data_IF_705444197256
#
_entry.id   IF_705444197256
#
_cell.length_a   1.000
_cell.length_b   1.000
_cell.length_c   1.000
_cell.angle_alpha   90.00
_cell.angle_beta   90.00
_cell.angle_gamma   90.00
#
_symmetry.space_group_name_H-M   'P 1'
#
loop_
_entity.id
_entity.type
_entity.pdbx_description
1 polymer ?
#
# COMPACT_ATOMS: atom_id res chain seq x y z
N UNK A 1 16.35 -8.86 0.46
CA UNK A 1 15.05 -7.80 0.95
C UNK A 1 14.80 -6.76 -0.43
N UNK A 2 13.54 -7.19 -0.76
CA UNK A 2 13.08 -5.62 -1.52
C UNK A 2 12.81 -4.20 -1.41
N UNK A 3 14.11 -3.61 -0.58
CA UNK A 3 13.68 -2.64 0.70
C UNK A 3 13.96 -1.61 -0.44
N UNK A 4 13.44 -0.36 0.12
CA UNK A 4 13.25 0.39 -0.96
C UNK A 4 12.28 0.90 -2.05
N UNK A 5 11.99 -0.13 -2.79
CA UNK A 5 11.11 -0.13 -3.81
C UNK A 5 9.20 -0.60 -4.27
N UNK A 6 9.31 -0.65 -2.86
CA UNK A 6 7.64 -1.38 -2.14
C UNK A 6 7.31 -0.13 -1.66
N UNK A 7 5.96 -0.11 -1.97
CA UNK A 7 5.10 1.32 -1.69
C UNK A 7 3.82 0.87 -1.03
N UNK A 8 3.22 1.34 0.03
CA UNK A 8 1.82 1.03 0.25
C UNK A 8 0.89 1.84 0.22
N UNK A 9 -0.34 2.14 -0.34
CA UNK A 9 -1.34 3.18 -0.06
C UNK A 9 -1.72 3.35 1.31
N UNK A 10 -2.42 4.72 1.87
CA UNK A 10 -2.46 4.51 3.32
C UNK A 10 -4.36 4.93 3.18
N UNK A 11 -4.97 3.66 3.54
CA UNK A 11 -6.36 4.04 3.68
C UNK A 11 -7.14 3.99 5.17
N UNK A 12 -5.98 3.77 6.03
CA UNK A 12 -6.16 3.81 7.39
C UNK A 12 -4.86 3.56 8.09
N UNK A 13 -4.40 4.75 8.65
CA UNK A 13 -3.21 4.95 9.33
C UNK A 13 -3.16 3.91 10.73
N UNK A 14 -4.07 4.06 11.29
CA UNK A 14 -3.83 3.49 12.54
C UNK A 14 -3.96 2.00 12.25
N UNK A 15 -4.27 1.40 11.56
CA UNK A 15 -4.24 0.31 10.94
C UNK A 15 -2.77 -0.80 10.00
N UNK A 16 -2.01 0.08 9.79
CA UNK A 16 -0.80 0.09 8.83
C UNK A 16 0.11 -1.27 9.61
N UNK A 17 0.04 -1.10 10.70
CA UNK A 17 1.17 -2.62 11.84
C UNK A 17 -0.15 -3.52 11.58
N UNK A 18 -0.89 -3.29 11.30
CA UNK A 18 -1.94 -4.90 11.26
C UNK A 18 -1.45 -5.84 10.16
N UNK A 19 -0.67 -6.72 9.76
CA UNK A 19 -1.00 -7.54 8.57
C UNK A 19 -1.84 -8.34 8.33
N UNK A 20 -2.51 -8.60 7.36
CA UNK A 20 -3.07 -9.23 6.74
C UNK A 20 -2.59 -10.19 5.49
N UNK A 21 -3.00 -11.56 5.20
CA UNK A 21 -2.96 -12.39 4.42
C UNK A 21 -3.69 -12.16 3.20
N UNK A 22 -3.30 -11.85 1.94
CA UNK A 22 -3.70 -11.77 0.67
C UNK A 22 -4.00 -12.69 0.06
N UNK A 23 -3.82 -14.19 0.23
CA UNK A 23 -4.68 -15.56 -0.11
C UNK A 23 -3.52 -15.75 -1.28
N UNK A 24 -2.71 -14.99 -1.27
CA UNK A 24 -1.15 -15.47 -2.20
C UNK A 24 0.28 -15.79 -1.81
N UNK A 25 0.14 -15.93 -0.30
CA UNK A 25 2.06 -16.07 0.14
C UNK A 25 2.42 -14.56 0.70
N UNK A 26 1.60 -13.48 0.24
CA UNK A 26 2.15 -11.86 0.29
C UNK A 26 1.15 -11.19 1.38
N UNK A 27 1.79 -10.96 2.61
CA UNK A 27 1.11 -10.04 3.74
C UNK A 27 0.92 -8.93 2.76
N UNK A 28 0.27 -8.19 3.43
CA UNK A 28 -0.11 -6.85 2.61
C UNK A 28 -0.69 -6.02 4.50
N UNK A 29 -0.33 -4.44 4.37
CA UNK A 29 -1.11 -3.90 5.66
C UNK A 29 -2.49 -3.71 5.22
N UNK A 30 -3.54 -3.86 6.53
CA UNK A 30 -4.49 -3.76 6.32
C UNK A 30 -5.07 -2.40 6.42
N UNK A 31 -4.49 -1.59 6.79
CA UNK A 31 -4.18 0.12 6.24
C UNK A 31 -3.85 0.45 5.39
N UNK A 32 -3.65 -0.56 4.34
CA UNK A 32 -3.16 -0.28 3.18
C UNK A 32 -4.53 -0.61 2.13
N UNK A 33 -5.75 -0.65 2.23
CA UNK A 33 -6.58 -1.19 1.48
C UNK A 33 -7.68 0.03 1.46
N UNK A 34 -7.68 0.41 0.11
CA UNK A 34 -8.59 2.04 0.10
C UNK A 34 -9.93 1.24 -0.47
N UNK A 35 -10.70 2.33 -0.52
CA UNK A 35 -12.22 2.21 -1.05
C UNK A 35 -12.19 1.64 -2.31
N UNK A 36 -12.86 0.95 -3.15
CA UNK A 36 -12.88 0.64 -4.61
C UNK A 36 -13.03 2.07 -5.47
N UNK A 37 -13.28 3.02 -4.77
CA UNK A 37 -14.05 4.49 -5.66
C UNK A 37 -12.27 5.28 -5.06
N UNK A 38 -11.51 4.78 -4.35
CA UNK A 38 -10.46 5.28 -4.46
C UNK A 38 -9.49 4.76 -5.21
N UNK A 39 -9.33 3.72 -4.94
CA UNK A 39 -8.38 2.77 -5.59
C UNK A 39 -8.70 2.98 -7.41
N UNK A 40 -10.04 3.35 -7.96
CA UNK A 40 -10.02 3.47 -9.40
C UNK A 40 -9.44 4.52 -9.45
N UNK A 41 -9.65 5.70 -8.74
CA UNK A 41 -8.90 6.98 -9.51
C UNK A 41 -7.48 7.05 -9.40
N UNK A 42 -6.89 6.00 -7.94
CA UNK A 42 -5.35 5.98 -8.53
C UNK A 42 -4.78 5.36 -9.91
N UNK A 43 -5.93 4.40 -10.09
CA UNK A 43 -5.52 3.71 -11.45
C UNK A 43 -5.66 4.24 -12.57
N UNK A 44 -6.87 5.38 -12.59
CA UNK A 44 -6.54 6.18 -13.67
C UNK A 44 -5.78 7.12 -13.45
N UNK A 45 -5.11 8.06 -12.51
CA UNK A 45 -3.65 8.88 -12.64
C UNK A 45 -2.44 8.09 -12.88
N UNK A 46 -2.24 7.01 -12.73
CA UNK A 46 -1.61 5.78 -13.17
C UNK A 46 -1.73 5.73 -15.20
N UNK A 47 -2.59 5.95 -15.18
CA UNK A 47 -2.94 5.54 -16.79
C UNK A 47 -2.53 6.67 -17.31
N UNK A 48 -2.63 8.04 -16.57
CA UNK A 48 -2.48 9.37 -17.06
C UNK A 48 -0.96 9.53 -17.37
N UNK A 49 -0.27 9.32 -15.86
CA UNK A 49 0.96 9.50 -16.17
C UNK A 49 1.49 8.81 -15.19
N UNK A 50 2.11 6.98 -15.48
CA UNK A 50 2.78 6.06 -14.52
C UNK A 50 4.03 6.33 -14.19
N UNK A 51 4.69 7.73 -14.41
CA UNK A 51 5.94 7.25 -13.38
C UNK A 51 5.67 8.78 -12.05
N UNK A 52 4.55 8.60 -12.09
CA UNK A 52 4.40 9.58 -10.46
C UNK A 52 3.28 8.82 -9.99
N UNK A 53 3.41 8.83 -8.70
CA UNK A 53 2.26 8.18 -8.11
C UNK A 53 1.17 8.91 -7.81
N UNK A 54 0.01 8.02 -7.65
CA UNK A 54 -1.84 9.36 -7.34
C UNK A 54 -0.82 10.28 -6.39
N UNK A 55 -1.78 11.33 -6.28
CA UNK A 55 -1.50 12.41 -5.01
C UNK A 55 -2.99 12.05 -4.51
N UNK A 56 -3.90 11.42 -4.75
CA UNK A 56 -5.22 11.34 -3.83
C UNK A 56 -5.16 10.75 -2.75
N UNK A 57 -3.74 9.50 -2.63
CA UNK A 57 -3.07 9.10 -1.25
C UNK A 57 -1.85 9.24 -0.71
N UNK A 58 -1.76 8.75 1.03
CA UNK A 58 -0.70 8.90 1.20
C UNK A 58 0.26 7.74 0.80
N UNK A 59 1.50 7.70 0.65
CA UNK A 59 2.01 6.45 0.46
C UNK A 59 3.36 6.16 1.43
N UNK A 60 3.40 4.71 2.11
CA UNK A 60 4.20 4.27 2.71
C UNK A 60 5.08 3.52 2.45
N UNK A 61 6.93 3.83 2.67
CA UNK A 61 7.47 3.05 2.48
C UNK A 61 7.43 1.71 2.80
N UNK A 62 7.23 0.20 2.38
CA UNK A 62 7.67 -1.34 2.88
C UNK A 62 8.77 -0.84 3.89
N UNK A 63 9.62 -0.31 4.20
CA UNK A 63 10.99 0.09 5.27
C UNK A 63 10.54 0.43 6.00
N UNK A 64 9.19 1.09 6.62
CA UNK A 64 8.63 1.99 7.26
C UNK A 64 7.71 1.48 8.34
N UNK A 65 7.25 -0.15 7.90
CA UNK A 65 6.25 -1.42 8.34
C UNK A 65 6.87 -1.74 9.00
N UNK A 66 6.18 -1.88 9.90
CA UNK A 66 6.84 -3.50 10.52
C UNK A 66 6.63 -4.91 10.66
N UNK A 67 7.42 -5.36 9.95
CA UNK A 67 6.98 -7.16 9.49
C UNK A 67 8.02 -8.02 10.36
N UNK A 68 7.69 -7.49 11.23
CA UNK A 68 8.37 -8.81 12.28
C UNK A 68 7.22 -9.64 13.12
N UNK A 69 5.90 -9.60 12.49
CA UNK A 69 5.25 -10.39 13.07
C UNK A 69 4.79 -11.67 11.49
N UNK A 70 5.36 -11.64 10.64
CA UNK A 70 5.20 -12.64 9.61
C UNK A 70 6.65 -12.85 8.89
N UNK A 71 8.03 -12.86 9.72
CA UNK A 71 9.05 -13.26 10.03
C UNK A 71 9.25 -14.07 11.09
#
# INVERSE_FOLDING_TARGET
MRGGLCWYSVGNADKLDTLVDADTDLYIPLGSCLTPTIAFKVIEDFFRNPLIKSEIVEWVNADHLDWAAVY
#
